data_IF_471365550545
#
_entry.id   IF_471365550545
#
_cell.length_a   1.000
_cell.length_b   1.000
_cell.length_c   1.000
_cell.angle_alpha   90.00
_cell.angle_beta   90.00
_cell.angle_gamma   90.00
#
_symmetry.space_group_name_H-M   'P 1'
#
loop_
_entity.id
_entity.type
_entity.pdbx_description
1 polymer ?
#
# COMPACT_ATOMS: atom_id res chain seq x y z
N UNK A 1 -48.17 54.70 -15.53
CA UNK A 1 -46.62 54.60 -15.50
C UNK A 1 -46.67 53.50 -14.84
N UNK A 2 -46.23 52.23 -15.21
CA UNK A 2 -46.29 50.51 -15.31
C UNK A 2 -44.64 50.58 -14.41
N UNK A 3 -44.54 50.27 -12.98
CA UNK A 3 -44.11 49.47 -12.63
C UNK A 3 -42.78 48.24 -12.88
N UNK A 4 -42.61 48.06 -14.19
CA UNK A 4 -41.65 46.90 -13.76
C UNK A 4 -40.79 46.37 -12.93
N UNK A 5 -41.26 45.58 -12.23
CA UNK A 5 -40.25 44.65 -11.03
C UNK A 5 -39.19 43.66 -11.68
N UNK A 6 -38.40 44.03 -11.60
CA UNK A 6 -36.81 42.90 -12.07
C UNK A 6 -36.84 41.88 -11.05
N UNK A 7 -37.22 40.47 -10.62
CA UNK A 7 -36.80 39.33 -10.11
C UNK A 7 -35.33 39.23 -9.93
N UNK A 8 -34.24 39.77 -9.72
CA UNK A 8 -33.00 38.89 -9.39
C UNK A 8 -33.26 37.65 -8.89
N UNK A 9 -32.94 36.86 -9.68
CA UNK A 9 -32.64 35.45 -8.90
C UNK A 9 -30.94 35.46 -8.95
N UNK A 10 -30.76 35.30 -7.55
CA UNK A 10 -29.65 34.90 -7.22
C UNK A 10 -29.46 33.27 -7.05
N UNK A 11 -28.42 32.68 -8.28
CA UNK A 11 -28.56 31.65 -7.70
C UNK A 11 -27.22 31.09 -7.26
N UNK A 12 -27.56 30.54 -5.49
CA UNK A 12 -26.61 30.13 -5.12
C UNK A 12 -26.07 29.07 -5.71
N UNK A 13 -24.57 28.75 -6.02
CA UNK A 13 -23.56 28.47 -6.22
C UNK A 13 -23.57 27.74 -4.80
N UNK A 14 -24.28 26.24 -4.82
CA UNK A 14 -22.97 25.25 -4.02
C UNK A 14 -22.30 24.76 -3.94
N UNK A 15 -20.89 25.23 -3.35
CA UNK A 15 -19.81 24.18 -3.72
C UNK A 15 -20.12 22.91 -3.67
N UNK A 16 -20.38 21.94 -4.74
CA UNK A 16 -19.59 20.69 -4.85
C UNK A 16 -18.77 20.35 -3.78
N UNK A 17 -18.68 19.90 -2.39
CA UNK A 17 -17.67 19.33 -1.92
C UNK A 17 -17.25 17.67 -2.48
N UNK A 18 -16.17 17.76 -3.20
CA UNK A 18 -15.32 16.78 -4.03
C UNK A 18 -15.05 16.03 -2.37
N UNK A 19 -16.00 14.85 -2.16
CA UNK A 19 -15.32 13.56 -1.43
C UNK A 19 -14.23 12.95 -2.60
N UNK A 20 -13.74 12.49 -1.18
CA UNK A 20 -12.29 11.54 -1.45
C UNK A 20 -12.83 10.23 -2.12
N UNK A 21 -12.69 9.97 -3.09
CA UNK A 21 -12.91 8.14 -3.78
C UNK A 21 -12.53 7.10 -2.95
N UNK A 22 -13.66 6.23 -2.62
CA UNK A 22 -13.01 5.02 -2.18
C UNK A 22 -12.97 3.97 -2.94
N UNK A 23 -11.33 3.30 -3.05
CA UNK A 23 -11.10 2.32 -3.64
C UNK A 23 -10.73 0.97 -3.12
N UNK A 24 -11.18 -0.35 -3.25
CA UNK A 24 -10.80 -2.21 -2.73
C UNK A 24 -10.00 -2.44 -3.35
N UNK A 25 -8.88 -2.86 -2.83
CA UNK A 25 -7.85 -3.70 -3.54
C UNK A 25 -8.32 -4.91 -4.62
N UNK A 26 -8.32 -4.79 -5.56
CA UNK A 26 -8.64 -5.96 -6.71
C UNK A 26 -7.75 -7.17 -6.68
N UNK A 27 -8.25 -8.00 -5.31
CA UNK A 27 -7.56 -8.80 -4.74
C UNK A 27 -8.36 -10.02 -5.53
N UNK A 28 -9.52 -10.19 -6.00
CA UNK A 28 -10.38 -11.01 -6.92
C UNK A 28 -9.57 -11.31 -8.06
N UNK A 29 -8.93 -10.18 -8.74
CA UNK A 29 -8.95 -10.27 -10.49
C UNK A 29 -7.13 -10.33 -9.97
N UNK A 30 -6.77 -10.68 -8.86
CA UNK A 30 -5.53 -10.74 -8.88
C UNK A 30 -4.51 -10.00 -9.21
N UNK A 31 -4.66 -8.38 -9.52
CA UNK A 31 -4.14 -7.22 -9.92
C UNK A 31 -3.83 -6.20 -9.19
N UNK A 32 -3.33 -6.90 -8.02
CA UNK A 32 -2.67 -6.72 -6.85
C UNK A 32 -1.44 -7.44 -6.28
N UNK A 33 -0.23 -7.04 -5.73
CA UNK A 33 0.77 -7.94 -5.20
C UNK A 33 1.75 -6.83 -4.17
N UNK A 34 1.97 -7.90 -3.22
CA UNK A 34 3.66 -7.41 -2.39
C UNK A 34 4.41 -8.46 -2.25
N UNK A 35 5.07 -8.18 -3.41
CA UNK A 35 6.63 -8.57 -3.27
C UNK A 35 7.92 -8.42 -2.99
N UNK A 36 8.61 -8.63 -2.32
CA UNK A 36 9.98 -8.43 -1.37
C UNK A 36 11.41 -9.19 -2.26
N UNK A 37 11.89 -8.10 -2.05
CA UNK A 37 13.46 -8.79 -2.40
C UNK A 37 14.51 -8.58 -0.98
N UNK A 38 15.20 -9.91 -1.12
CA UNK A 38 16.71 -9.85 0.08
C UNK A 38 17.71 -10.40 -0.89
N UNK A 39 19.13 -9.92 -0.19
CA UNK A 39 20.37 -10.55 -0.51
C UNK A 39 20.18 -11.51 0.15
N UNK A 40 20.90 -12.63 -0.38
CA UNK A 40 21.27 -14.36 -0.02
C UNK A 40 22.80 -14.08 0.08
N UNK A 41 23.00 -14.04 1.54
CA UNK A 41 24.42 -13.97 1.47
C UNK A 41 25.46 -12.53 0.33
N UNK A 42 24.93 -11.71 0.30
CA UNK A 42 25.99 -10.92 -0.86
C UNK A 42 26.05 -11.33 -2.22
N UNK A 43 25.65 -12.67 -2.64
CA UNK A 43 26.09 -13.24 -3.75
C UNK A 43 24.33 -13.06 -4.37
N UNK A 44 23.59 -13.15 -4.22
CA UNK A 44 22.37 -13.25 -5.37
C UNK A 44 20.96 -12.31 -4.49
N UNK A 45 20.06 -12.04 -5.04
CA UNK A 45 18.64 -11.39 -4.71
C UNK A 45 17.72 -12.72 -4.90
N UNK A 46 17.46 -12.95 -3.66
CA UNK A 46 16.13 -14.01 -3.94
C UNK A 46 14.83 -12.87 -3.66
N UNK A 47 14.16 -13.80 -4.50
CA UNK A 47 12.58 -12.79 -4.47
C UNK A 47 11.67 -13.88 -3.67
N UNK A 48 10.35 -13.26 -2.91
CA UNK A 48 9.30 -13.87 -2.37
C UNK A 48 7.95 -12.43 -2.61
N UNK A 49 6.93 -13.18 -2.17
CA UNK A 49 5.20 -12.37 -2.35
C UNK A 49 5.09 -13.29 -0.95
N UNK A 50 3.80 -11.94 -0.29
CA UNK A 50 2.57 -12.75 0.00
C UNK A 50 1.53 -12.57 -0.58
N UNK A 51 0.86 -14.05 -0.33
CA UNK A 51 -0.03 -14.89 -1.73
C UNK A 51 -1.60 -14.23 -1.03
N UNK A 52 -1.39 -13.88 0.60
CA UNK A 52 -3.17 -13.18 0.70
C UNK A 52 -2.74 -11.90 1.61
N UNK A 53 -3.68 -11.04 1.43
CA UNK A 53 -3.24 -9.49 1.84
C UNK A 53 -4.91 -8.95 1.61
N UNK A 54 -4.73 -8.07 2.43
CA UNK A 54 -6.68 -7.05 1.96
C UNK A 54 -6.05 -5.63 2.02
N UNK A 55 -6.55 -4.89 1.26
CA UNK A 55 -6.63 -3.10 1.79
C UNK A 55 -7.23 -2.28 0.88
N UNK A 56 -7.59 -1.52 1.49
CA UNK A 56 -8.04 -0.58 0.56
C UNK A 56 -7.66 1.27 0.63
N UNK A 57 -8.14 2.15 -0.07
CA UNK A 57 -7.48 3.42 -0.30
C UNK A 57 -8.38 4.58 -0.39
N UNK A 58 -8.37 5.77 0.17
CA UNK A 58 -9.06 6.91 -0.81
C UNK A 58 -7.96 7.59 -1.32
N UNK A 59 -8.86 8.59 -2.55
CA UNK A 59 -7.85 9.11 -3.16
C UNK A 59 -8.64 10.61 -4.13
N UNK A 60 -8.11 11.54 -3.21
CA UNK A 60 -9.27 12.86 -3.91
C UNK A 60 -8.54 14.00 -4.80
N UNK A 61 -8.91 13.78 -5.73
CA UNK A 61 -7.91 14.20 -6.89
C UNK A 61 -8.16 16.07 -7.12
N UNK A 62 -8.64 16.81 -6.31
CA UNK A 62 -8.81 18.03 -5.80
C UNK A 62 -7.87 18.21 -4.66
N UNK A 63 -7.95 17.52 -3.93
CA UNK A 63 -6.59 17.28 -2.61
C UNK A 63 -5.88 15.96 -2.13
N UNK A 64 -5.26 15.53 -3.08
CA UNK A 64 -4.31 14.10 -2.57
C UNK A 64 -3.58 14.00 -1.10
N UNK A 65 -3.50 14.94 -1.09
CA UNK A 65 -3.10 15.49 0.80
C UNK A 65 -4.47 14.24 2.10
N UNK A 66 -5.32 14.21 1.48
CA UNK A 66 -6.33 13.80 2.41
C UNK A 66 -6.44 12.26 2.15
N UNK A 67 -5.53 11.85 0.96
CA UNK A 67 -5.54 10.72 0.50
C UNK A 67 -5.16 9.71 1.71
N UNK A 68 -5.59 7.93 1.78
CA UNK A 68 -5.32 7.52 2.89
C UNK A 68 -5.30 5.88 2.23
N UNK A 69 -4.48 5.14 3.19
CA UNK A 69 -4.33 3.90 2.39
C UNK A 69 -4.46 3.13 3.89
N UNK A 70 -5.02 1.86 3.91
CA UNK A 70 -4.63 0.44 4.66
C UNK A 70 -4.57 -0.66 4.23
N UNK A 71 -3.45 -1.27 4.92
CA UNK A 71 -3.00 -2.70 4.07
C UNK A 71 -3.25 -3.58 5.46
N UNK A 72 -3.29 -4.76 5.03
CA UNK A 72 -3.42 -6.28 6.16
C UNK A 72 -2.98 -6.82 5.41
N UNK A 73 -1.46 -7.75 5.76
CA UNK A 73 -1.15 -9.15 4.72
C UNK A 73 -0.97 -10.09 6.03
N UNK A 74 -1.53 -11.22 5.57
CA UNK A 74 -1.42 -12.60 5.93
C UNK A 74 -0.14 -13.10 6.26
N UNK A 75 0.73 -12.78 7.04
CA UNK A 75 1.90 -13.33 6.98
C UNK A 75 2.30 -14.97 7.03
N UNK A 76 1.64 -15.70 7.11
CA UNK A 76 1.54 -17.08 7.08
C UNK A 76 1.53 -17.51 5.25
N UNK A 77 0.85 -16.22 4.35
CA UNK A 77 0.95 -16.43 2.88
C UNK A 77 2.39 -16.24 2.19
N UNK A 78 3.53 -16.09 3.08
CA UNK A 78 4.89 -15.93 2.44
C UNK A 78 5.15 -17.28 1.78
N UNK A 79 5.81 -16.54 0.07
CA UNK A 79 6.43 -17.75 -0.67
C UNK A 79 7.08 -16.80 -1.37
N UNK A 80 8.33 -17.98 -1.45
CA UNK A 80 9.64 -17.94 -2.00
C UNK A 80 9.89 -18.76 -3.46
N UNK A 81 8.81 -19.36 -3.91
CA UNK A 81 8.71 -20.17 -4.43
C UNK A 81 9.77 -21.62 -3.86
N UNK A 82 10.15 -22.01 -2.91
CA UNK A 82 10.53 -23.12 -2.24
C UNK A 82 10.21 -23.39 -0.74
N UNK A 83 9.18 -24.65 -1.07
CA UNK A 83 8.10 -24.98 0.41
C UNK A 83 9.47 -24.76 1.88
N UNK A 84 10.70 -26.06 1.83
CA UNK A 84 11.08 -25.86 3.26
C UNK A 84 11.83 -24.42 3.60
N UNK A 85 11.94 -23.87 2.71
CA UNK A 85 12.99 -22.00 2.97
C UNK A 85 11.23 -21.41 3.61
N UNK A 86 10.09 -22.00 3.00
CA UNK A 86 8.58 -21.40 2.91
C UNK A 86 8.52 -21.75 4.82
N UNK A 87 8.36 -22.51 4.86
CA UNK A 87 8.19 -23.32 6.32
C UNK A 87 9.19 -22.90 7.36
N UNK A 88 10.42 -22.64 6.71
CA UNK A 88 11.71 -22.17 8.00
C UNK A 88 10.96 -20.64 8.36
N UNK A 89 10.83 -20.16 7.06
CA UNK A 89 10.37 -18.19 7.60
C UNK A 89 9.06 -18.11 8.26
N UNK A 90 8.43 -19.02 8.19
CA UNK A 90 6.98 -18.78 9.02
C UNK A 90 7.39 -19.11 10.60
N UNK A 91 8.63 -19.82 11.03
CA UNK A 91 9.12 -20.37 12.32
C UNK A 91 9.30 -19.10 13.21
N UNK A 92 9.06 -19.55 14.43
CA UNK A 92 9.48 -18.66 15.57
C UNK A 92 10.92 -17.72 15.49
N UNK A 93 11.54 -18.03 14.73
CA UNK A 93 13.42 -17.59 14.54
C UNK A 93 13.19 -16.26 13.47
N UNK A 94 12.16 -16.27 12.39
CA UNK A 94 11.72 -15.05 11.58
C UNK A 94 10.51 -14.80 11.34
N UNK A 95 9.33 -15.35 10.91
CA UNK A 95 8.27 -14.75 10.79
C UNK A 95 7.47 -14.92 12.45
N UNK A 96 7.61 -16.11 12.77
CA UNK A 96 6.74 -16.25 14.08
C UNK A 96 5.13 -16.26 13.90
N UNK A 97 4.73 -16.68 12.79
CA UNK A 97 3.37 -16.89 12.12
C UNK A 97 2.24 -16.97 13.52
N UNK A 98 2.53 -17.72 13.98
CA UNK A 98 1.72 -18.22 15.40
C UNK A 98 1.36 -17.17 15.97
N UNK A 99 2.50 -16.60 16.81
CA UNK A 99 2.45 -15.24 17.26
C UNK A 99 1.79 -13.90 17.09
N UNK A 100 2.78 -13.91 16.02
CA UNK A 100 2.76 -12.70 14.78
C UNK A 100 1.49 -12.85 13.67
N UNK A 101 0.47 -13.29 13.18
CA UNK A 101 -0.29 -13.89 11.82
C UNK A 101 -0.33 -12.47 11.04
N UNK A 102 -0.07 -11.34 11.62
CA UNK A 102 -0.71 -10.10 10.30
C UNK A 102 0.52 -9.31 10.63
N UNK A 103 0.77 -8.59 9.18
CA UNK A 103 1.11 -7.16 9.23
C UNK A 103 0.33 -6.37 8.84
N UNK A 104 0.52 -4.70 9.21
CA UNK A 104 -0.13 -3.83 9.17
C UNK A 104 0.39 -2.76 8.90
N UNK A 105 0.14 -2.11 7.83
CA UNK A 105 0.34 -0.78 7.33
C UNK A 105 -0.93 0.41 7.45
N UNK A 106 -0.78 1.25 7.65
CA UNK A 106 -2.00 2.50 8.12
C UNK A 106 -1.00 4.07 7.78
N UNK A 107 -1.49 4.79 6.71
CA UNK A 107 -0.94 5.62 6.44
C UNK A 107 -1.36 6.90 7.61
N UNK A 108 -0.61 8.25 7.04
CA UNK A 108 -0.44 8.93 8.26
C UNK A 108 -0.78 10.14 7.00
N UNK A 109 0.14 10.12 5.85
CA UNK A 109 0.29 11.70 5.48
C UNK A 109 0.45 10.89 3.76
N UNK A 110 -0.10 11.77 2.90
CA UNK A 110 0.21 11.59 1.46
C UNK A 110 0.09 12.77 1.13
N UNK A 111 2.04 12.77 0.48
CA UNK A 111 2.14 13.86 0.02
C UNK A 111 2.86 14.22 -1.70
N UNK A 112 1.69 13.85 -2.23
CA UNK A 112 1.44 14.26 -3.92
C UNK A 112 2.54 15.62 -4.30
N UNK A 113 3.82 15.12 -5.88
CA UNK A 113 4.32 16.01 -6.19
C UNK A 113 3.94 16.52 -7.75
N UNK A 114 4.14 17.44 -8.43
CA UNK A 114 2.88 17.97 -9.50
C UNK A 114 3.67 16.98 -10.91
N UNK A 115 4.11 15.85 -10.80
CA UNK A 115 4.75 15.15 -11.86
C UNK A 115 3.65 14.21 -11.53
N UNK A 116 2.82 13.64 -10.20
CA UNK A 116 1.86 12.52 -9.42
C UNK A 116 3.01 11.59 -8.74
N UNK A 117 4.25 11.45 -8.43
CA UNK A 117 4.63 10.61 -7.93
C UNK A 117 4.40 11.17 -6.20
N UNK A 118 4.62 10.20 -5.29
CA UNK A 118 4.07 10.56 -3.84
C UNK A 118 4.78 10.37 -2.95
N UNK A 119 5.07 10.51 -1.88
CA UNK A 119 5.67 10.09 -0.12
C UNK A 119 4.74 9.69 0.40
N UNK A 120 4.60 8.12 0.50
CA UNK A 120 3.18 8.00 1.64
C UNK A 120 4.08 7.80 3.20
N UNK A 121 3.45 8.21 3.95
CA UNK A 121 4.22 8.02 5.35
C UNK A 121 3.30 7.38 5.85
N UNK A 122 3.50 6.33 6.84
CA UNK A 122 2.66 5.64 7.72
C UNK A 122 2.78 4.77 8.69
N UNK A 123 2.39 3.89 9.82
CA UNK A 123 3.29 3.28 10.73
C UNK A 123 2.32 1.88 10.13
N UNK A 124 3.79 1.24 10.01
CA UNK A 124 4.04 -0.20 9.87
C UNK A 124 4.27 -1.41 11.02
N UNK A 125 3.45 -1.88 11.58
CA UNK A 125 3.34 -2.87 12.51
C UNK A 125 3.69 -4.15 11.62
N UNK A 126 4.93 -4.62 12.24
CA UNK A 126 5.12 -6.39 11.90
C UNK A 126 6.65 -7.19 13.20
N UNK A 127 5.07 -7.95 12.92
CA UNK A 127 6.50 -9.10 14.37
C UNK A 127 5.96 -8.23 15.66
N UNK A 128 4.53 -7.49 15.87
CA UNK A 128 4.08 -6.73 16.99
C UNK A 128 5.00 -4.62 17.28
N UNK A 129 5.81 -4.97 16.71
CA UNK A 129 6.37 -3.71 16.62
C UNK A 129 6.10 -3.02 15.60
N UNK A 130 5.83 -2.01 16.37
CA UNK A 130 5.18 -1.06 15.08
C UNK A 130 6.59 0.29 14.95
N UNK A 131 6.20 0.67 13.77
CA UNK A 131 7.47 1.59 13.40
C UNK A 131 7.14 2.69 11.97
N UNK A 132 7.69 3.56 12.02
CA UNK A 132 6.81 4.76 10.84
C UNK A 132 7.66 4.12 9.13
N UNK A 133 7.14 4.41 8.59
CA UNK A 133 7.23 3.86 7.40
C UNK A 133 7.10 5.01 6.23
N UNK A 134 8.39 5.10 5.06
CA UNK A 134 8.01 5.68 4.12
C UNK A 134 7.74 5.24 2.96
N UNK A 135 7.08 5.39 1.76
CA UNK A 135 6.75 4.41 0.95
C UNK A 135 6.74 6.02 -0.18
N UNK A 136 7.92 5.62 -1.17
CA UNK A 136 7.73 6.18 -2.83
C UNK A 136 6.75 5.67 -3.58
N UNK A 137 5.40 5.88 -3.69
CA UNK A 137 4.96 5.90 -4.57
C UNK A 137 4.53 6.43 -6.09
N UNK A 138 4.49 5.79 -6.94
CA UNK A 138 4.63 5.89 -8.55
C UNK A 138 3.29 5.70 -8.91
N UNK A 139 2.20 6.67 -9.98
CA UNK A 139 1.07 6.51 -10.41
C UNK A 139 1.36 4.96 -11.52
N UNK A 140 0.07 4.65 -11.82
CA UNK A 140 0.20 3.56 -13.04
C UNK A 140 -0.66 3.97 -14.00
N UNK A 141 -1.95 4.54 -13.13
CA UNK A 141 -2.96 4.91 -14.57
C UNK A 141 -3.89 4.80 -13.54
N UNK A 142 -5.31 5.57 -14.09
CA UNK A 142 -6.67 5.43 -13.53
C UNK A 142 -7.59 5.65 -15.16
N UNK A 143 -8.81 4.92 -14.60
CA UNK A 143 -10.06 5.31 -15.67
C UNK A 143 -11.03 4.04 -15.75
N UNK A 144 -12.06 4.12 -16.54
CA UNK A 144 -13.07 3.20 -16.47
C UNK A 144 -12.79 1.92 -17.14
N UNK A 145 -13.09 0.95 -16.60
CA UNK A 145 -12.67 -0.58 -17.41
C UNK A 145 -13.82 -1.00 -18.12
N UNK A 146 -13.72 -2.12 -18.93
CA UNK A 146 -14.69 -2.61 -19.90
C UNK A 146 -16.01 -3.24 -19.83
N UNK A 147 -15.59 -3.37 -18.25
CA UNK A 147 -16.63 -4.06 -17.34
C UNK A 147 -17.64 -2.64 -16.58
N UNK A 148 -17.39 -1.48 -17.11
CA UNK A 148 -18.03 -0.45 -16.18
C UNK A 148 -17.44 -0.09 -15.11
N UNK A 149 -16.29 -0.86 -14.77
CA UNK A 149 -15.78 -0.13 -13.20
C UNK A 149 -14.86 1.20 -13.51
N UNK A 150 -14.64 1.79 -12.27
CA UNK A 150 -13.45 2.75 -12.73
C UNK A 150 -12.08 1.83 -11.70
N UNK A 151 -10.67 2.22 -11.93
CA UNK A 151 -9.84 1.39 -11.40
C UNK A 151 -8.88 2.53 -11.03
N UNK A 152 -7.97 2.50 -10.11
CA UNK A 152 -6.30 3.30 -9.60
C UNK A 152 -5.69 2.73 -10.08
N UNK A 153 -4.53 2.30 -10.53
CA UNK A 153 -3.29 1.79 -10.30
C UNK A 153 -2.34 2.56 -9.37
N UNK A 154 -1.14 2.07 -8.34
CA UNK A 154 -0.02 2.75 -8.15
C UNK A 154 1.03 1.41 -7.80
N UNK A 155 2.60 2.12 -8.33
CA UNK A 155 3.17 1.04 -7.44
C UNK A 155 4.23 1.73 -6.02
N UNK A 156 4.02 1.14 -5.41
CA UNK A 156 4.91 1.58 -4.41
C UNK A 156 6.09 1.22 -3.58
N UNK A 157 7.31 1.89 -3.39
CA UNK A 157 8.92 0.86 -3.45
C UNK A 157 9.18 1.52 -1.54
N UNK A 158 9.84 0.73 -0.97
CA UNK A 158 10.36 0.91 0.06
C UNK A 158 11.27 -0.31 1.01
N UNK A 159 11.96 0.37 1.79
CA UNK A 159 13.14 -0.91 2.44
C UNK A 159 12.82 -0.64 4.05
N UNK A 160 13.06 -1.64 4.41
CA UNK A 160 13.41 -1.55 5.95
C UNK A 160 14.19 -3.05 6.84
N UNK A 161 14.61 -2.45 7.88
CA UNK A 161 15.32 -3.87 8.04
C UNK A 161 15.12 -4.77 9.05
N UNK A 162 15.23 -5.75 8.72
CA UNK A 162 15.00 -7.05 9.93
C UNK A 162 15.41 -7.09 11.41
N UNK A 163 16.51 -6.47 11.51
CA UNK A 163 16.35 -6.18 13.09
C UNK A 163 16.06 -4.98 14.16
N UNK A 164 15.01 -4.33 12.89
CA UNK A 164 14.32 -3.55 13.49
C UNK A 164 12.64 -4.18 13.96
N UNK A 165 12.77 -5.02 13.53
CA UNK A 165 11.86 -6.32 13.81
C UNK A 165 12.12 -7.16 14.48
N UNK A 166 13.28 -7.20 15.34
CA UNK A 166 13.74 -8.24 16.23
C UNK A 166 13.96 -9.51 15.62
N UNK A 167 13.99 -9.31 14.37
CA UNK A 167 14.65 -10.34 13.73
C UNK A 167 15.75 -10.97 13.24
N UNK A 168 16.97 -11.95 13.88
CA UNK A 168 18.16 -11.83 13.79
C UNK A 168 18.77 -12.03 12.54
N UNK A 169 19.92 -11.36 11.85
CA UNK A 169 20.65 -11.74 11.21
C UNK A 169 22.19 -11.92 10.62
N UNK A 170 22.70 -12.87 11.93
CA UNK A 170 23.91 -12.54 12.54
C UNK A 170 24.02 -14.38 11.53
N UNK A 171 23.43 -15.19 11.34
CA UNK A 171 23.79 -16.26 10.12
C UNK A 171 23.73 -15.89 8.71
N UNK A 172 23.38 -15.09 8.49
CA UNK A 172 22.78 -14.57 7.03
C UNK A 172 23.66 -13.30 6.89
N UNK A 173 24.29 -12.86 7.64
CA UNK A 173 24.99 -11.62 7.18
C UNK A 173 24.87 -10.10 7.49
N UNK A 174 25.26 -9.24 7.36
CA UNK A 174 24.22 -7.58 7.31
C UNK A 174 23.80 -7.48 5.86
N UNK A 175 24.37 -7.76 4.72
CA UNK A 175 23.77 -7.74 3.32
C UNK A 175 22.29 -8.27 3.18
N UNK A 176 21.81 -9.55 4.19
CA UNK A 176 20.41 -9.87 4.61
C UNK A 176 19.72 -9.11 5.14
N UNK A 177 20.09 -7.82 5.94
CA UNK A 177 19.01 -6.99 6.51
C UNK A 177 18.00 -6.84 6.03
N UNK A 178 18.31 -5.87 5.01
CA UNK A 178 17.66 -5.65 4.42
C UNK A 178 16.95 -5.72 3.12
N UNK A 179 15.03 -6.22 3.59
CA UNK A 179 13.85 -5.95 2.74
C UNK A 179 13.52 -4.95 2.05
N UNK A 180 13.77 -4.88 0.26
CA UNK A 180 12.96 -4.56 -0.50
C UNK A 180 11.38 -5.08 -0.71
N UNK A 181 10.68 -3.64 -0.13
CA UNK A 181 9.82 -4.16 -0.72
C UNK A 181 9.18 -3.63 -1.94
N UNK A 182 8.27 -4.27 -3.30
CA UNK A 182 7.58 -3.54 -4.17
C UNK A 182 6.08 -4.04 -4.04
N UNK A 183 5.32 -2.75 -3.98
CA UNK A 183 3.99 -2.75 -3.69
C UNK A 183 3.11 -2.53 -5.44
N UNK A 184 2.57 -3.47 -6.10
CA UNK A 184 1.38 -2.90 -7.19
C UNK A 184 -0.09 -3.44 -6.89
N UNK A 185 -0.24 -2.20 -6.95
CA UNK A 185 -2.10 -2.08 -6.32
C UNK A 185 -2.61 -1.58 -7.22
N UNK A 186 -3.84 -2.31 -7.84
CA UNK A 186 -4.65 -1.79 -8.26
C UNK A 186 -6.22 -1.71 -7.52
N UNK A 187 -6.54 -0.65 -7.34
CA UNK A 187 -8.08 -0.48 -6.44
C UNK A 187 -8.88 -0.65 -7.58
N UNK A 188 -10.28 -1.07 -7.39
CA UNK A 188 -11.97 -0.22 -7.81
C UNK A 188 -12.25 -0.02 -6.91
N UNK A 189 -12.83 1.34 -7.77
CA UNK A 189 -14.21 2.10 -6.81
C UNK A 189 -15.12 1.70 -6.55
N UNK A 190 -15.53 1.66 -5.11
CA UNK A 190 -16.92 1.47 -4.54
C UNK A 190 -17.71 2.37 -5.52
#
# INVERSE_FOLDING_TARGET
MKLERYYLAFFLWLPLLATAEEYDFDIKGMHASIDFRIQHLGFSWMSGRFNRFDGAFTYDEAKPSASSVSVTIDVASVDTNHAERDKHLRGEAYLDVTQFPKATFVSTSFNENEDGTAILLGDFTFRGIKKPMEIAVTPVGHGHDPWFGYRRGFVGETQFKLTDYGISTSILGEQSNAINLTLSIEGIRR
#
